data_IF_991549295425
#
_entry.id   IF_991549295425
#
_cell.length_a   1.000
_cell.length_b   1.000
_cell.length_c   1.000
_cell.angle_alpha   90.00
_cell.angle_beta   90.00
_cell.angle_gamma   90.00
#
_symmetry.space_group_name_H-M   'P 1'
#
loop_
_entity.id
_entity.type
_entity.pdbx_description
1 polymer ?
#
# COMPACT_ATOMS: atom_id res chain seq x y z
N UNK A 1 7.86 -4.43 9.76
CA UNK A 1 7.97 -3.37 8.57
C UNK A 1 9.65 -3.73 8.01
N UNK A 2 10.18 -4.52 8.69
CA UNK A 2 11.99 -4.48 8.34
C UNK A 2 11.99 -5.61 7.38
N UNK A 3 10.69 -6.07 6.71
CA UNK A 3 11.14 -7.00 5.91
C UNK A 3 10.22 -6.53 4.48
N UNK A 4 9.82 -5.22 4.56
CA UNK A 4 9.27 -4.26 3.72
C UNK A 4 10.42 -3.77 2.55
N UNK A 5 10.02 -4.17 1.08
CA UNK A 5 11.18 -3.43 -0.03
C UNK A 5 11.66 -2.18 0.25
N UNK A 6 10.17 -1.02 0.18
CA UNK A 6 10.56 0.23 0.06
C UNK A 6 11.17 0.56 0.99
N UNK A 7 10.38 0.33 2.35
CA UNK A 7 10.76 0.98 3.82
C UNK A 7 12.54 0.37 4.46
N UNK A 8 13.14 -0.71 3.27
CA UNK A 8 13.97 -1.17 3.64
C UNK A 8 15.25 -0.20 2.91
N UNK A 9 14.81 0.02 1.19
CA UNK A 9 15.89 0.66 0.64
C UNK A 9 15.77 2.46 0.80
N UNK A 10 14.56 2.71 1.43
CA UNK A 10 14.61 4.33 1.89
C UNK A 10 15.36 4.33 3.34
N UNK A 11 15.51 3.21 3.80
CA UNK A 11 16.37 2.97 5.19
C UNK A 11 15.92 3.39 6.09
N UNK A 12 14.19 3.41 6.05
CA UNK A 12 13.21 3.09 7.32
C UNK A 12 13.59 1.91 8.23
N UNK A 13 13.52 2.15 9.72
CA UNK A 13 13.65 1.05 10.11
C UNK A 13 14.82 0.06 10.77
N UNK A 14 15.76 0.84 10.21
CA UNK A 14 16.68 0.09 10.41
C UNK A 14 17.09 -0.15 11.93
N UNK A 15 16.66 0.45 12.71
CA UNK A 15 16.82 0.41 14.28
C UNK A 15 15.73 -0.61 14.82
N UNK A 16 15.88 -1.39 15.86
CA UNK A 16 14.32 -2.14 16.59
C UNK A 16 14.03 -1.07 17.63
N UNK A 17 12.64 -1.08 17.23
CA UNK A 17 11.59 -0.51 18.72
C UNK A 17 12.06 0.62 17.35
N UNK A 18 11.73 1.52 16.23
CA UNK A 18 11.38 2.71 15.21
C UNK A 18 10.28 2.61 15.48
N UNK A 19 9.65 3.60 15.72
CA UNK A 19 8.45 3.86 15.09
C UNK A 19 7.98 5.00 14.57
N UNK A 20 6.80 5.05 13.48
CA UNK A 20 6.50 6.46 12.70
C UNK A 20 5.41 6.58 13.36
N UNK A 21 4.95 7.69 14.65
CA UNK A 21 3.89 8.07 15.32
C UNK A 21 3.21 8.51 14.31
N UNK A 22 3.02 9.32 13.16
CA UNK A 22 1.87 9.30 11.96
C UNK A 22 1.51 8.36 11.18
N UNK A 23 2.67 7.14 10.60
CA UNK A 23 2.27 6.19 10.54
C UNK A 23 1.18 5.59 11.14
N UNK A 24 1.16 5.14 12.79
CA UNK A 24 0.64 4.80 13.76
C UNK A 24 -1.15 5.57 13.97
N UNK A 25 -1.07 7.12 13.61
CA UNK A 25 -2.12 7.90 13.61
C UNK A 25 -2.84 7.43 12.45
N UNK A 26 -2.49 7.54 11.42
CA UNK A 26 -3.01 7.36 9.97
C UNK A 26 -3.89 5.80 9.84
N UNK A 27 -3.25 4.74 10.47
CA UNK A 27 -3.90 3.52 10.67
C UNK A 27 -4.43 3.23 11.54
N UNK A 28 -4.59 4.35 12.80
CA UNK A 28 -5.87 4.24 13.60
C UNK A 28 -7.12 5.16 12.70
N UNK A 29 -6.52 6.04 12.30
CA UNK A 29 -7.42 6.85 11.70
C UNK A 29 -8.64 5.63 10.36
N UNK A 30 -7.66 4.74 9.74
CA UNK A 30 -8.26 3.96 8.93
C UNK A 30 -9.33 2.85 9.52
N UNK A 31 -8.83 2.49 11.03
CA UNK A 31 -9.69 1.89 11.66
C UNK A 31 -10.84 2.16 12.21
N UNK A 32 -11.22 3.51 12.22
CA UNK A 32 -12.62 4.15 12.35
C UNK A 32 -13.35 3.97 11.06
N UNK A 33 -12.77 3.47 9.64
CA UNK A 33 -14.00 3.46 8.58
C UNK A 33 -14.62 2.15 8.46
N UNK A 34 -14.30 1.15 9.24
CA UNK A 34 -14.82 -0.06 9.40
C UNK A 34 -14.55 -0.74 7.69
N UNK A 35 -13.87 -0.69 7.28
CA UNK A 35 -13.19 -1.14 5.82
C UNK A 35 -11.80 -2.14 6.60
N UNK A 36 -11.01 -2.40 7.27
CA UNK A 36 -9.70 -2.92 7.76
C UNK A 36 -10.72 -4.28 7.80
N UNK A 37 -10.14 -5.17 8.12
CA UNK A 37 -10.09 -6.48 8.60
C UNK A 37 -9.45 -7.79 8.95
N UNK A 38 -9.52 -8.11 10.27
CA UNK A 38 -8.27 -8.92 10.91
C UNK A 38 -8.13 -11.00 10.55
N UNK A 39 -7.41 -10.92 10.32
CA UNK A 39 -7.43 -12.65 10.66
C UNK A 39 -7.16 -13.12 11.88
N UNK A 40 -7.84 -13.75 12.63
CA UNK A 40 -7.24 -15.15 13.70
C UNK A 40 -7.15 -16.23 13.71
N UNK A 41 -6.63 -17.32 14.50
CA UNK A 41 -6.64 -18.01 14.51
C UNK A 41 -7.68 -19.35 15.54
N UNK A 42 -7.80 -20.34 15.68
CA UNK A 42 -9.04 -20.87 16.61
C UNK A 42 -8.76 -20.61 17.81
N UNK A 43 -7.28 -19.98 18.17
CA UNK A 43 -7.44 -19.87 19.51
C UNK A 43 -7.73 -18.24 19.92
N UNK A 44 -7.96 -17.40 18.93
CA UNK A 44 -8.27 -15.95 18.54
C UNK A 44 -7.15 -15.14 18.60
N UNK A 45 -5.84 -15.34 18.41
CA UNK A 45 -4.53 -15.21 17.81
C UNK A 45 -4.66 -14.43 16.98
N UNK A 46 -3.95 -13.07 16.87
CA UNK A 46 -4.07 -12.39 15.93
C UNK A 46 -2.82 -12.79 14.39
N UNK A 47 -3.57 -13.04 13.29
CA UNK A 47 -2.86 -13.64 12.45
C UNK A 47 -2.39 -12.95 11.59
N UNK A 48 -3.11 -11.81 11.11
CA UNK A 48 -3.15 -10.84 10.06
C UNK A 48 -3.99 -9.55 10.00
N UNK A 49 -3.65 -8.36 9.26
CA UNK A 49 -4.96 -7.51 9.31
C UNK A 49 -4.44 -6.85 7.92
N UNK A 50 -5.15 -6.40 7.60
CA UNK A 50 -5.18 -5.34 6.27
C UNK A 50 -6.09 -4.15 6.46
N UNK A 51 -4.99 -3.23 6.14
CA UNK A 51 -5.69 -1.80 6.24
C UNK A 51 -6.41 -1.42 4.91
N UNK A 52 -7.49 -0.58 5.13
CA UNK A 52 -7.90 -0.24 3.75
C UNK A 52 -8.60 1.18 4.09
N UNK A 53 -8.65 1.89 2.64
CA UNK A 53 -8.91 3.57 2.75
C UNK A 53 -9.96 3.86 1.44
N UNK A 54 -11.16 4.46 1.86
CA UNK A 54 -11.84 5.36 0.73
C UNK A 54 -11.35 6.83 0.17
N UNK A 55 -10.65 6.48 -1.25
CA UNK A 55 -10.89 7.91 -1.82
C UNK A 55 -11.92 8.43 -2.39
N UNK A 56 -12.43 9.59 -2.44
CA UNK A 56 -13.11 10.04 -2.98
C UNK A 56 -12.45 11.18 -4.43
N UNK A 57 -13.46 11.29 -5.35
CA UNK A 57 -12.98 12.54 -6.43
C UNK A 57 -13.92 13.68 -6.11
N UNK A 58 -13.07 14.61 -5.66
CA UNK A 58 -13.13 16.25 -4.88
C UNK A 58 -13.45 16.67 -6.56
N UNK A 59 -14.61 17.68 -6.31
CA UNK A 59 -14.64 18.83 -7.53
C UNK A 59 -13.71 19.82 -8.10
N UNK A 60 -12.59 19.72 -7.22
CA UNK A 60 -11.53 20.35 -7.14
C UNK A 60 -10.22 20.25 -8.00
N UNK A 61 -10.53 18.96 -8.64
CA UNK A 61 -9.55 17.69 -9.46
C UNK A 61 -8.57 17.44 -9.27
N UNK A 62 -7.70 18.58 -7.72
CA UNK A 62 -6.41 18.73 -8.12
C UNK A 62 -6.45 17.83 -6.36
N UNK A 63 -5.89 16.19 -6.63
CA UNK A 63 -5.17 15.73 -5.51
C UNK A 63 -3.83 16.70 -5.64
N UNK A 64 -3.39 17.37 -4.98
CA UNK A 64 -1.95 17.95 -4.48
C UNK A 64 -1.27 16.69 -4.43
N UNK A 65 -0.04 16.57 -5.32
CA UNK A 65 0.60 15.74 -5.51
C UNK A 65 1.90 16.65 -4.26
N UNK A 66 1.86 15.74 -2.66
CA UNK A 66 2.82 16.42 -2.20
C UNK A 66 4.16 16.08 -2.65
N UNK A 67 4.99 17.20 -1.95
CA UNK A 67 6.40 16.98 -2.37
C UNK A 67 7.13 16.29 -0.88
N UNK A 68 8.09 16.17 -0.71
CA UNK A 68 8.93 15.24 -0.02
C UNK A 68 8.74 16.70 1.40
N UNK A 69 9.52 17.96 0.74
CA UNK A 69 9.34 18.92 2.17
C UNK A 69 7.80 18.96 2.62
N UNK A 70 6.56 19.12 1.81
CA UNK A 70 5.68 19.00 2.58
C UNK A 70 5.14 17.51 3.54
N UNK A 71 5.94 16.59 3.17
CA UNK A 71 5.62 15.47 4.22
C UNK A 71 6.11 16.00 5.05
N UNK A 72 7.69 16.21 5.29
CA UNK A 72 8.58 16.30 6.11
C UNK A 72 8.16 17.29 7.37
N UNK A 73 7.27 18.71 6.73
CA UNK A 73 6.37 19.61 7.19
C UNK A 73 5.43 19.32 7.95
N UNK A 74 4.76 18.19 7.45
CA UNK A 74 3.57 17.21 8.11
C UNK A 74 3.99 16.49 9.70
N UNK A 75 5.28 16.48 9.76
CA UNK A 75 5.73 15.47 10.63
C UNK A 75 6.15 14.22 9.66
N UNK A 76 6.09 14.01 8.79
CA UNK A 76 6.79 12.60 8.51
C UNK A 76 8.55 12.48 8.54
N UNK A 77 8.84 11.36 8.91
CA UNK A 77 10.47 10.95 8.81
C UNK A 77 10.71 11.06 7.45
N UNK A 78 12.14 11.97 7.39
CA UNK A 78 12.00 11.97 5.69
C UNK A 78 12.59 11.03 4.67
N UNK A 79 12.91 9.50 6.04
CA UNK A 79 13.01 8.25 5.15
C UNK A 79 11.98 7.96 4.84
N UNK A 80 10.79 8.17 5.38
CA UNK A 80 9.28 7.54 5.05
C UNK A 80 8.76 8.48 4.23
N UNK A 81 9.12 9.80 3.91
CA UNK A 81 8.49 10.21 2.81
C UNK A 81 9.23 10.02 1.90
N UNK A 82 10.20 9.44 1.40
CA UNK A 82 10.51 8.66 0.26
C UNK A 82 9.86 7.38 -0.28
N UNK A 83 8.93 7.29 0.62
CA UNK A 83 8.10 5.73 0.23
C UNK A 83 6.92 6.34 0.03
N UNK A 84 6.16 7.84 0.73
CA UNK A 84 5.11 8.03 0.54
C UNK A 84 5.09 8.93 -1.20
N UNK A 85 6.56 9.27 -0.81
CA UNK A 85 6.61 9.45 -2.63
C UNK A 85 6.73 8.42 -4.05
N UNK A 86 6.82 7.21 -3.40
CA UNK A 86 6.72 6.23 -4.40
C UNK A 86 5.41 5.98 -4.53
N UNK A 87 4.67 5.61 -3.51
CA UNK A 87 3.10 5.07 -3.26
C UNK A 87 2.25 6.53 -4.08
N UNK A 88 2.55 7.68 -4.01
CA UNK A 88 1.91 8.59 -4.59
C UNK A 88 2.37 8.71 -6.37
N UNK A 89 3.34 8.14 -6.25
CA UNK A 89 3.85 8.11 -8.43
C UNK A 89 2.83 7.02 -9.09
N UNK A 90 3.16 5.54 -7.75
CA UNK A 90 2.73 4.76 -8.21
C UNK A 90 1.01 4.62 -8.45
N UNK A 91 0.46 5.08 -7.83
CA UNK A 91 -0.70 5.21 -7.81
C UNK A 91 -1.69 6.89 -7.34
N UNK A 92 -1.60 7.91 -8.40
CA UNK A 92 -2.19 8.84 -8.50
C UNK A 92 -3.58 8.95 -8.67
N UNK A 93 -4.53 8.50 -7.23
CA UNK A 93 -5.58 8.33 -7.34
C UNK A 93 -6.61 9.07 -8.44
N UNK A 94 -6.27 10.42 -8.14
CA UNK A 94 -7.03 11.66 -9.05
C UNK A 94 -6.91 11.34 -10.35
N UNK A 95 -5.67 11.17 -11.01
CA UNK A 95 -5.96 10.34 -12.64
C UNK A 95 -6.57 9.10 -12.75
N UNK A 96 -5.74 8.69 -12.13
CA UNK A 96 -6.61 6.67 -11.88
C UNK A 96 -8.26 7.24 -12.09
N UNK A 97 -9.17 7.76 -11.15
CA UNK A 97 -10.22 8.31 -11.18
C UNK A 97 -10.90 8.46 -12.13
N UNK A 98 -10.29 10.11 -12.75
CA UNK A 98 -10.47 10.82 -14.10
C UNK A 98 -10.48 9.42 -15.31
N UNK A 99 -9.16 8.80 -15.19
CA UNK A 99 -9.41 7.79 -16.32
C UNK A 99 -10.21 6.96 -16.54
N UNK A 100 -10.36 6.32 -15.35
CA UNK A 100 -11.55 5.07 -15.04
C UNK A 100 -12.92 5.68 -15.22
N UNK A 101 -13.04 6.83 -14.69
CA UNK A 101 -14.41 7.41 -14.99
C UNK A 101 -15.10 7.21 -13.38
N UNK A 102 -14.39 6.82 -12.83
CA UNK A 102 -15.24 6.54 -11.46
C UNK A 102 -14.84 7.52 -10.32
N UNK A 103 -16.20 7.60 -9.14
CA UNK A 103 -15.98 8.81 -8.07
C UNK A 103 -15.29 8.64 -6.83
N UNK A 104 -14.99 6.84 -7.04
CA UNK A 104 -14.85 6.56 -5.68
C UNK A 104 -13.56 5.38 -5.76
N UNK A 105 -12.52 4.97 -5.34
CA UNK A 105 -11.97 3.60 -4.97
C UNK A 105 -11.68 3.41 -3.95
N UNK A 106 -11.63 2.38 -3.17
CA UNK A 106 -11.65 1.20 -1.91
C UNK A 106 -9.67 1.22 -2.00
N UNK A 107 -8.87 1.93 -1.65
CA UNK A 107 -7.26 1.82 -1.42
C UNK A 107 -6.76 0.60 -0.42
N UNK A 108 -6.71 -0.92 -0.67
CA UNK A 108 -5.60 -1.46 0.22
C UNK A 108 -4.48 -1.16 0.48
N UNK A 109 -4.29 -0.14 1.32
CA UNK A 109 -3.06 0.64 2.15
C UNK A 109 -2.25 -0.63 2.46
N UNK A 110 -2.45 -1.33 3.35
CA UNK A 110 -1.17 -2.24 3.70
C UNK A 110 -1.53 -3.64 3.86
N UNK A 111 -1.02 -4.68 4.46
CA UNK A 111 -1.57 -6.10 4.62
C UNK A 111 -0.08 -6.52 5.22
N UNK A 112 -0.73 -7.10 6.36
CA UNK A 112 0.40 -7.53 7.60
C UNK A 112 0.03 -9.07 7.97
N UNK A 113 0.53 -10.04 7.89
CA UNK A 113 0.46 -11.11 8.31
C UNK A 113 2.07 -12.25 8.75
N UNK A 114 1.77 -12.37 10.51
CA UNK A 114 2.76 -12.60 11.75
C UNK A 114 3.39 -13.82 10.81
N UNK A 115 4.72 -14.03 10.80
CA UNK A 115 5.84 -14.52 10.95
C UNK A 115 5.13 -16.11 10.74
N UNK A 116 4.75 -16.22 11.99
CA UNK A 116 4.51 -18.04 11.99
C UNK A 116 3.40 -18.35 10.97
N UNK A 117 2.44 -17.34 11.07
CA UNK A 117 0.93 -17.45 9.71
C UNK A 117 1.54 -17.57 8.47
N UNK A 118 2.47 -17.31 8.47
CA UNK A 118 2.83 -16.84 6.63
C UNK A 118 2.84 -18.34 5.90
N UNK A 119 2.49 -18.14 4.44
CA UNK A 119 2.23 -18.92 3.69
C UNK A 119 0.55 -19.84 3.65
N UNK A 120 -0.08 -19.38 4.31
CA UNK A 120 -1.21 -20.12 4.63
C UNK A 120 -2.34 -19.35 3.60
N UNK A 121 -2.06 -18.36 2.92
CA UNK A 121 -3.15 -18.02 2.18
C UNK A 121 -3.64 -16.82 2.97
N UNK A 122 -3.52 -16.77 3.93
CA UNK A 122 -3.83 -15.36 4.77
C UNK A 122 -3.95 -13.59 4.29
N UNK A 123 -3.22 -13.49 3.43
CA UNK A 123 -2.93 -12.56 2.75
C UNK A 123 -4.47 -12.24 1.60
N UNK A 124 -4.62 -13.51 0.64
CA UNK A 124 -5.19 -13.60 0.01
C UNK A 124 -6.91 -13.57 0.36
N UNK A 125 -6.87 -14.26 1.24
CA UNK A 125 -8.10 -14.15 2.15
C UNK A 125 -8.78 -12.47 2.48
N UNK A 126 -8.02 -11.78 3.19
CA UNK A 126 -8.09 -10.62 3.49
C UNK A 126 -8.50 -9.70 2.55
N UNK A 127 -7.55 -9.77 1.09
CA UNK A 127 -7.74 -9.07 0.02
C UNK A 127 -9.15 -9.40 -0.60
N UNK A 128 -9.52 -10.42 -0.63
CA UNK A 128 -11.00 -11.35 -1.13
C UNK A 128 -12.21 -10.30 0.07
N UNK A 129 -11.84 -10.74 1.28
CA UNK A 129 -12.89 -9.75 1.92
C UNK A 129 -13.00 -8.30 1.96
N UNK A 130 -11.79 -7.68 1.43
CA UNK A 130 -11.91 -6.18 1.08
C UNK A 130 -12.70 -5.92 0.10
N UNK A 131 -12.51 -6.89 -0.93
CA UNK A 131 -13.18 -7.19 -2.42
C UNK A 131 -14.83 -7.14 -2.31
N UNK A 132 -14.83 -8.07 -1.62
CA UNK A 132 -16.48 -8.39 -1.07
C UNK A 132 -17.17 -7.15 -0.84
N UNK A 133 -16.37 -6.69 0.36
CA UNK A 133 -16.82 -5.18 0.76
C UNK A 133 -16.64 -4.10 -0.04
N UNK A 134 -15.79 -4.34 -0.86
CA UNK A 134 -16.63 -3.32 -2.18
C UNK A 134 -17.41 -3.35 -2.52
N UNK A 135 -17.79 -4.48 -3.66
CA UNK A 135 -19.05 -4.96 -3.71
C UNK A 135 -19.96 -3.96 -3.06
N UNK A 136 -20.00 -5.11 -1.84
CA UNK A 136 -21.57 -4.24 -1.11
C UNK A 136 -21.72 -3.20 -0.95
N UNK A 137 -20.46 -2.43 -1.06
CA UNK A 137 -20.53 -0.92 -0.58
C UNK A 137 -20.39 -0.12 -2.46
N UNK A 138 -20.71 -0.54 -3.39
CA UNK A 138 -20.89 -0.20 -4.83
C UNK A 138 -20.00 0.57 -5.29
N UNK A 139 -19.06 0.52 -4.44
CA UNK A 139 -17.25 1.20 -4.93
C UNK A 139 -16.42 -0.04 -5.88
N UNK A 140 -16.55 0.96 -7.26
CA UNK A 140 -16.21 0.19 -8.50
C UNK A 140 -14.93 -0.56 -8.55
N UNK A 141 -14.09 0.45 -7.80
CA UNK A 141 -12.71 0.05 -8.44
C UNK A 141 -11.86 0.24 -7.31
N UNK A 142 -10.67 -1.04 -6.98
CA UNK A 142 -10.11 -1.21 -6.18
C UNK A 142 -8.28 -0.85 -6.47
N UNK A 143 -7.57 -0.53 -5.34
CA UNK A 143 -6.42 -0.27 -6.13
C UNK A 143 -5.58 -1.15 -4.55
N UNK A 144 -4.28 -1.93 -5.20
CA UNK A 144 -3.38 -2.08 -4.40
C UNK A 144 -1.88 -1.83 -4.65
N UNK A 145 -1.08 -1.18 -4.10
CA UNK A 145 0.22 -0.94 -4.21
C UNK A 145 0.87 -1.81 -3.51
N UNK A 146 1.60 -2.91 -4.18
CA UNK A 146 2.44 -4.15 -4.39
C UNK A 146 3.93 -3.53 -4.11
N UNK A 147 4.82 -2.67 -2.87
CA UNK A 147 5.87 -3.35 -2.78
C UNK A 147 7.04 -4.34 -2.69
N UNK A 148 6.49 -5.52 -2.04
CA UNK A 148 6.98 -6.44 -2.47
C UNK A 148 5.83 -7.25 -3.30
N UNK A 149 7.28 -8.72 -4.05
CA UNK A 149 6.50 -9.71 -4.78
C UNK A 149 5.65 -10.22 -4.30
N UNK A 150 5.71 -10.59 -2.89
CA UNK A 150 4.92 -11.83 -2.07
C UNK A 150 3.08 -10.57 -2.36
N UNK A 151 3.01 -9.71 -2.22
CA UNK A 151 1.87 -9.33 -2.76
C UNK A 151 1.55 -8.77 -4.11
N UNK A 152 2.37 -8.70 -4.88
CA UNK A 152 1.85 -8.64 -6.18
C UNK A 152 1.57 -10.19 -6.52
N UNK A 153 2.15 -11.45 -6.05
CA UNK A 153 1.34 -12.82 -6.50
C UNK A 153 -0.26 -12.73 -5.48
N UNK A 154 -0.27 -12.25 -4.89
CA UNK A 154 -1.46 -12.19 -4.26
C UNK A 154 -2.53 -11.59 -4.97
N UNK A 155 -2.16 -10.11 -5.73
CA UNK A 155 -2.64 -9.08 -6.62
C UNK A 155 -3.08 -10.15 -8.00
N UNK A 156 -2.20 -10.86 -8.41
CA UNK A 156 -2.42 -11.48 -9.48
C UNK A 156 -3.28 -13.16 -9.51
N UNK A 157 -2.95 -13.44 -8.90
CA UNK A 157 -4.05 -14.74 -8.46
C UNK A 157 -5.40 -13.84 -8.22
N UNK A 158 -5.45 -12.83 -7.56
CA UNK A 158 -6.82 -12.71 -7.22
C UNK A 158 -7.15 -11.65 -8.79
N UNK A 159 -6.67 -11.56 -9.88
CA UNK A 159 -7.07 -11.28 -11.09
C UNK A 159 -7.03 -9.62 -11.24
N UNK A 160 -6.24 -8.90 -10.29
CA UNK A 160 -5.88 -7.63 -10.39
C UNK A 160 -5.03 -7.17 -11.58
N UNK A 161 -5.66 -6.34 -12.53
CA UNK A 161 -4.80 -5.48 -13.54
C UNK A 161 -3.75 -4.69 -13.02
N UNK A 162 -2.13 -5.13 -13.82
CA UNK A 162 -1.20 -4.03 -13.89
C UNK A 162 -1.55 -2.80 -14.57
N UNK A 163 -1.47 -1.31 -13.55
CA UNK A 163 -1.69 0.01 -13.92
C UNK A 163 -0.37 0.83 -14.05
N UNK A 164 0.37 0.37 -12.94
CA UNK A 164 2.11 1.28 -13.54
C UNK A 164 2.89 0.55 -12.55
N UNK A 165 4.29 1.18 -12.73
CA UNK A 165 5.20 0.33 -11.92
C UNK A 165 6.63 1.16 -12.10
N UNK A 166 7.33 0.86 -11.08
CA UNK A 166 8.83 1.62 -10.75
C UNK A 166 9.70 0.37 -10.36
N UNK A 167 10.78 -0.32 -11.20
CA UNK A 167 11.84 -0.59 -11.05
C UNK A 167 12.28 0.42 -9.27
N UNK A 168 12.90 -0.40 -8.93
CA UNK A 168 14.42 0.03 -7.61
C UNK A 168 14.39 0.60 -8.00
N UNK A 169 15.86 -0.19 -9.27
CA UNK A 169 17.15 0.36 -9.78
C UNK A 169 16.97 1.76 -10.52
N UNK A 170 15.66 2.56 -10.61
CA UNK A 170 15.05 3.46 -11.43
C UNK A 170 14.43 4.21 -10.58
N UNK A 171 14.65 4.00 -9.03
CA UNK A 171 13.52 4.55 -8.29
C UNK A 171 15.28 5.62 -7.63
N UNK A 172 14.48 7.38 -7.93
CA UNK A 172 15.13 8.42 -7.04
C UNK A 172 14.81 8.49 -5.44
N UNK A 173 15.67 7.80 -4.41
CA UNK A 173 15.77 8.11 -3.27
C UNK A 173 16.74 8.44 -2.51
N UNK A 174 16.37 9.86 -1.90
CA UNK A 174 17.73 10.71 -1.32
C UNK A 174 18.43 11.18 -2.53
N UNK A 175 17.62 11.72 -3.57
CA UNK A 175 17.88 12.50 -4.96
C UNK A 175 19.39 11.46 -5.34
N UNK A 176 19.11 10.40 -4.96
CA UNK A 176 19.96 9.38 -5.62
C UNK A 176 19.22 7.94 -6.46
N UNK A 177 20.25 7.83 -7.32
CA UNK A 177 19.26 6.57 -7.73
C UNK A 177 19.87 5.11 -6.78
N UNK A 178 18.99 4.37 -6.69
CA UNK A 178 19.27 3.38 -5.50
C UNK A 178 20.11 2.22 -6.21
N UNK A 179 21.30 1.49 -5.78
CA UNK A 179 22.10 0.98 -6.56
C UNK A 179 21.42 -0.03 -6.73
N UNK A 180 21.77 -1.11 -7.53
CA UNK A 180 21.47 -2.24 -8.03
C UNK A 180 22.39 -3.54 -7.15
N UNK A 181 23.08 -2.93 -6.55
CA UNK A 181 23.66 -4.18 -5.54
C UNK A 181 22.96 -4.18 -4.00
N UNK A 182 21.95 -3.17 -4.13
CA UNK A 182 21.62 -2.47 -2.78
C UNK A 182 19.98 -3.53 -3.00
N UNK A 183 19.53 -3.89 -4.07
CA UNK A 183 18.39 -4.44 -4.47
C UNK A 183 18.03 -5.96 -3.83
N UNK A 184 17.15 -6.58 -3.55
CA UNK A 184 16.49 -7.76 -3.34
C UNK A 184 16.06 -8.06 -4.33
N UNK A 185 17.13 -9.06 -5.16
CA UNK A 185 16.75 -9.59 -6.78
C UNK A 185 15.03 -10.03 -6.57
N UNK A 186 14.46 -10.94 -5.28
CA UNK A 186 12.97 -11.72 -5.25
C UNK A 186 12.21 -10.30 -5.36
N UNK A 187 13.06 -8.49 -4.61
CA UNK A 187 11.47 -7.66 -4.73
C UNK A 187 12.41 -6.32 -5.93
N UNK A 188 12.64 -6.58 -6.77
CA UNK A 188 13.15 -5.81 -7.64
C UNK A 188 11.84 -4.70 -8.21
N UNK A 189 10.52 -4.76 -8.02
CA UNK A 189 9.89 -3.61 -8.69
C UNK A 189 8.63 -3.57 -7.74
N UNK A 190 8.50 -2.23 -7.69
CA UNK A 190 7.05 -2.11 -6.97
C UNK A 190 5.36 -1.78 -8.43
N UNK A 191 4.54 -2.37 -7.63
CA UNK A 191 3.68 -2.39 -8.72
C UNK A 191 2.57 -1.70 -8.18
N UNK A 192 1.23 -1.24 -8.82
CA UNK A 192 0.32 -0.51 -8.74
C UNK A 192 -0.93 -1.58 -9.47
N UNK A 193 -1.86 -1.91 -8.99
CA UNK A 193 -2.74 -2.75 -9.36
C UNK A 193 -4.10 -2.58 -9.02
N UNK A 194 -5.01 -2.60 -10.37
CA UNK A 194 -6.11 -2.09 -10.56
C UNK A 194 -7.09 -3.36 -10.41
N UNK A 195 -8.58 -3.56 -9.77
CA UNK A 195 -8.96 -4.12 -10.26
C UNK A 195 -10.89 -3.55 -9.86
N UNK A 196 -11.47 -3.73 -11.16
CA UNK A 196 -13.18 -3.56 -10.92
C UNK A 196 -13.43 -4.35 -10.40
N UNK A 197 -14.87 -3.98 -9.26
CA UNK A 197 -15.80 -5.09 -8.54
C UNK A 197 -17.19 -4.81 -9.00
N UNK A 198 -18.28 -5.53 -9.92
CA UNK A 198 -19.08 -5.58 -10.06
C UNK A 198 -19.82 -6.13 -9.35
#
# INVERSE_FOLDING_TARGET
MPHEPATRLAGCCTKTGYRIHNLDNMLREMLKNNMCYTAKDEKGELAGVIFCTIYFQTKNNSTKLFTKEEFIHQGWPADFSEVLLLLQELSPFSKIMTTKKTDKILDLFAIVVKNKFRRQGIATQLISCALDKAKSLKIPLVNITCTSSFTQRCSIKLEFSKENSILYKDWKCKDQIIGQENIDPVHSVAVSYLKFVT
#
